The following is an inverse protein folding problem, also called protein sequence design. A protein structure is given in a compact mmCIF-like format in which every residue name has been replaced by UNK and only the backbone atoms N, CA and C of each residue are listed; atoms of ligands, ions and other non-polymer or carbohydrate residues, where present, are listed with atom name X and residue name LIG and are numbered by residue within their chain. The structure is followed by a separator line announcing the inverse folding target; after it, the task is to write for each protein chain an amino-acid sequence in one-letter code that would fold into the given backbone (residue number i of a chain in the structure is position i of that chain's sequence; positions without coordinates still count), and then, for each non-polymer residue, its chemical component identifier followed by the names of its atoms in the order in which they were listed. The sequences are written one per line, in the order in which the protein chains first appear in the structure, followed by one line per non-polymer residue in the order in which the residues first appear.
data_IF_121951194611
#
_entry.id   IF_121951194611
#
_cell.length_a   1.000
_cell.length_b   1.000
_cell.length_c   1.000
_cell.angle_alpha   90.00
_cell.angle_beta   90.00
_cell.angle_gamma   90.00
#
_symmetry.space_group_name_H-M   'P 1'
#
loop_
_entity.id
_entity.type
_entity.pdbx_description
1 polymer ?
#
# COMPACT_ATOMS: atom_id res chain seq x y z
N UNK A 1 9.24 4.52 5.29
CA UNK A 1 8.69 3.05 4.32
C UNK A 1 8.73 4.02 2.59
N UNK A 2 9.51 3.76 1.77
CA UNK A 2 9.48 3.86 0.53
C UNK A 2 8.56 3.57 -0.33
N UNK A 3 7.47 4.57 -0.92
CA UNK A 3 6.33 3.87 -2.22
C UNK A 3 6.88 2.92 -3.18
N UNK A 4 6.42 1.87 -3.29
CA UNK A 4 6.39 0.98 -4.25
C UNK A 4 5.46 1.07 -5.58
N UNK A 5 4.24 1.25 -5.27
CA UNK A 5 3.61 1.90 -6.37
C UNK A 5 2.39 2.99 -6.20
N UNK A 6 2.35 3.09 -7.07
CA UNK A 6 0.99 4.28 -7.46
C UNK A 6 -0.17 2.94 -8.24
N UNK A 7 -1.10 3.32 -7.40
CA UNK A 7 -2.53 3.24 -7.79
C UNK A 7 -3.43 4.64 -8.71
N UNK A 8 -4.09 4.12 -9.90
CA UNK A 8 -5.19 4.69 -10.21
C UNK A 8 -6.34 4.13 -10.88
N UNK A 9 -7.43 4.71 -9.93
CA UNK A 9 -8.76 3.94 -10.60
C UNK A 9 -9.48 4.73 -11.75
N UNK A 10 -9.45 3.56 -12.97
CA UNK A 10 -10.14 4.15 -14.24
C UNK A 10 -12.17 4.06 -13.57
N UNK A 11 -12.51 3.19 -13.67
CA UNK A 11 -13.50 3.43 -13.37
C UNK A 11 -14.07 2.62 -12.26
N UNK A 12 -15.55 2.76 -11.55
CA UNK A 12 -15.84 1.30 -10.14
C UNK A 12 -17.01 1.34 -10.77
N UNK A 13 -17.38 0.01 -10.80
CA UNK A 13 -18.87 -0.43 -11.55
C UNK A 13 -19.22 -1.63 -10.89
N UNK A 14 -20.71 -1.36 -10.13
CA UNK A 14 -21.05 -2.42 -9.51
C UNK A 14 -20.06 -3.33 -8.33
N UNK A 15 -19.77 -4.44 -8.44
CA UNK A 15 -18.54 -4.69 -7.18
C UNK A 15 -17.58 -4.94 -7.60
N UNK A 16 -17.01 -4.05 -8.88
CA UNK A 16 -15.37 -4.55 -9.64
C UNK A 16 -15.49 -2.94 -10.13
N UNK A 17 -13.94 -2.64 -9.24
CA UNK A 17 -13.35 -1.76 -9.75
C UNK A 17 -12.06 -1.70 -10.75
N UNK A 18 -11.70 -1.05 -12.09
CA UNK A 18 -10.91 -1.18 -12.98
C UNK A 18 -9.54 -0.06 -12.54
N UNK A 19 -8.46 -0.41 -12.60
CA UNK A 19 -7.42 0.89 -12.12
C UNK A 19 -6.02 -0.16 -12.84
N UNK A 20 -4.78 0.88 -12.82
CA UNK A 20 -3.38 0.70 -13.02
C UNK A 20 -2.95 0.51 -11.75
N UNK A 21 -1.72 0.25 -11.79
CA UNK A 21 -0.94 0.01 -10.92
C UNK A 21 0.45 0.11 -11.61
N UNK A 22 1.30 1.33 -11.12
CA UNK A 22 2.88 1.78 -11.61
C UNK A 22 3.76 1.42 -10.92
N UNK A 23 4.74 1.03 -10.86
CA UNK A 23 5.70 0.53 -10.67
C UNK A 23 6.72 1.69 -10.20
N UNK A 24 6.99 1.83 -9.26
CA UNK A 24 8.05 3.87 -8.93
C UNK A 24 9.18 3.41 -8.01
N UNK A 25 9.13 2.07 -6.93
CA UNK A 25 10.47 1.92 -6.71
C UNK A 25 11.46 0.87 -7.49
N UNK A 26 12.68 0.80 -6.68
CA UNK A 26 13.17 0.19 -7.62
C UNK A 26 13.05 -1.89 -7.10
N UNK A 27 12.74 -1.73 -5.68
CA UNK A 27 12.28 -3.06 -5.48
C UNK A 27 11.08 -3.55 -5.64
N UNK A 28 10.15 -2.60 -6.45
CA UNK A 28 8.48 -2.98 -7.31
C UNK A 28 9.06 -3.56 -8.50
N UNK A 29 9.29 -5.08 -8.69
CA UNK A 29 9.77 -5.22 -10.03
C UNK A 29 8.66 -5.66 -10.69
N UNK A 30 7.53 -6.40 -10.19
CA UNK A 30 6.24 -6.57 -10.46
C UNK A 30 5.18 -6.47 -9.44
N UNK A 31 3.99 -6.34 -10.22
CA UNK A 31 2.46 -6.08 -9.05
C UNK A 31 2.44 -7.31 -8.49
N UNK A 32 2.08 -7.51 -7.55
CA UNK A 32 1.76 -8.10 -6.81
C UNK A 32 0.48 -9.36 -7.20
N UNK A 33 0.60 -10.42 -7.16
CA UNK A 33 -0.51 -11.54 -7.64
C UNK A 33 -1.69 -11.55 -6.63
N UNK A 34 -0.92 -11.29 -5.46
CA UNK A 34 -1.94 -12.60 -3.92
C UNK A 34 -3.34 -11.29 -3.75
N UNK A 35 -4.38 -12.08 -3.28
CA UNK A 35 -5.92 -11.14 -3.10
C UNK A 35 -5.63 -10.56 -2.01
N UNK A 36 -4.83 -10.73 -0.83
CA UNK A 36 -3.80 -9.58 -0.13
C UNK A 36 -3.47 -7.87 -0.40
N UNK A 37 -3.21 -7.91 -1.81
CA UNK A 37 -2.13 -6.35 -2.50
C UNK A 37 -3.82 -5.48 -2.48
N UNK A 38 -5.08 -6.07 -3.21
CA UNK A 38 -6.37 -5.20 -3.65
C UNK A 38 -7.35 -4.88 -2.55
N UNK A 39 -6.79 -6.02 -1.36
CA UNK A 39 -7.36 -5.47 -0.23
C UNK A 39 -6.56 -4.82 0.62
N UNK A 40 -5.22 -4.25 0.70
CA UNK A 40 -4.26 -3.42 0.54
C UNK A 40 -5.03 -2.05 0.37
N UNK A 41 -4.88 -1.98 -1.05
CA UNK A 41 -5.37 -0.92 -1.99
C UNK A 41 -6.93 -0.16 -1.26
N UNK A 42 -7.76 -0.91 -1.02
CA UNK A 42 -9.15 -0.73 -0.68
C UNK A 42 -8.83 -0.04 0.80
N UNK A 43 -8.07 -0.88 1.59
CA UNK A 43 -7.84 -0.36 3.19
C UNK A 43 -6.85 0.98 2.87
N UNK A 44 -6.00 1.11 2.10
CA UNK A 44 -5.48 2.62 1.72
C UNK A 44 -6.19 3.52 1.54
N UNK A 45 -6.71 3.52 -0.01
CA UNK A 45 -8.23 4.21 0.27
C UNK A 45 -9.06 4.99 1.01
N UNK A 46 -9.57 3.94 1.86
CA UNK A 46 -10.18 4.03 3.27
C UNK A 46 -9.67 5.13 4.47
N UNK A 47 -8.87 4.72 4.63
CA UNK A 47 -7.43 5.50 5.53
C UNK A 47 -7.50 6.53 4.88
N UNK A 48 -7.07 7.04 3.87
CA UNK A 48 -7.01 8.16 3.11
C UNK A 48 -7.86 9.22 3.20
N UNK A 49 -9.46 9.09 3.27
CA UNK A 49 -10.56 9.01 3.17
C UNK A 49 -10.83 10.14 4.36
N UNK A 50 -10.27 9.47 5.80
CA UNK A 50 -10.36 9.85 7.31
C UNK A 50 -9.63 11.38 7.46
N UNK A 51 -8.51 11.14 6.36
CA UNK A 51 -7.09 12.45 7.05
C UNK A 51 -7.61 13.78 6.99
N UNK A 52 -9.03 14.15 6.19
CA UNK A 52 -9.11 15.01 5.46
C UNK A 52 -9.79 16.15 6.63
N UNK A 53 -9.53 15.97 7.79
CA UNK A 53 -10.21 16.76 8.79
C UNK A 53 -8.95 17.29 9.73
N UNK A 54 -9.15 17.91 10.62
CA UNK A 54 -8.32 19.14 11.43
C UNK A 54 -7.57 18.12 12.82
N UNK A 55 -8.62 17.29 13.10
CA UNK A 55 -8.00 16.01 14.16
C UNK A 55 -8.01 14.75 13.57
N UNK A 56 -6.52 14.84 13.20
CA UNK A 56 -5.89 13.82 12.20
C UNK A 56 -5.80 12.43 13.25
N UNK A 57 -6.89 11.27 12.65
CA UNK A 57 -6.54 10.25 13.72
C UNK A 57 -8.04 9.64 13.83
N UNK A 58 -8.90 9.99 13.86
CA UNK A 58 -10.38 9.47 13.32
C UNK A 58 -10.37 8.57 11.69
N UNK A 59 -11.00 7.23 12.46
CA UNK A 59 -11.46 6.58 11.17
C UNK A 59 -12.32 7.10 10.33
N UNK A 60 -11.94 6.81 8.85
CA UNK A 60 -13.38 7.74 8.21
C UNK A 60 -14.60 7.42 8.35
N UNK A 61 -15.93 8.38 8.22
CA UNK A 61 -17.47 7.99 8.04
C UNK A 61 -17.34 7.89 6.96
N UNK A 62 -17.70 6.25 6.32
CA UNK A 62 -18.31 5.60 5.26
C UNK A 62 -19.68 5.77 5.19
N UNK A 63 -20.28 6.37 6.18
CA UNK A 63 -21.87 6.48 6.65
C UNK A 63 -22.62 5.19 6.61
N UNK A 64 -21.40 4.09 6.87
CA UNK A 64 -22.20 2.76 7.59
C UNK A 64 -20.95 1.83 8.47
N UNK A 65 -21.98 2.25 9.57
CA UNK A 65 -20.73 1.80 10.65
C UNK A 65 -20.49 0.29 10.89
N UNK A 66 -20.73 -0.67 10.06
CA UNK A 66 -19.98 -1.97 10.32
C UNK A 66 -19.01 -1.68 9.20
N UNK A 67 -19.09 -1.39 8.10
CA UNK A 67 -18.50 -1.71 6.92
C UNK A 67 -16.65 -0.71 7.78
N UNK A 68 -17.05 0.32 8.36
CA UNK A 68 -16.09 0.70 9.13
C UNK A 68 -15.05 0.41 10.02
N UNK A 69 -15.70 -0.69 11.03
CA UNK A 69 -15.42 -1.72 11.68
C UNK A 69 -14.80 -2.61 10.95
N UNK A 70 -15.19 -3.60 10.08
CA UNK A 70 -14.64 -4.23 8.92
C UNK A 70 -13.69 -3.49 8.38
N UNK A 71 -13.15 -2.42 7.54
CA UNK A 71 -11.45 -1.49 7.15
C UNK A 71 -10.88 -1.63 8.48
N UNK A 72 -11.28 -1.03 9.50
CA UNK A 72 -10.72 -0.69 10.73
C UNK A 72 -10.14 -2.31 11.20
N UNK A 73 -10.67 -3.51 11.23
CA UNK A 73 -9.61 -4.62 11.87
C UNK A 73 -8.65 -5.31 10.43
N UNK A 74 -8.83 -4.79 8.80
CA UNK A 74 -8.19 -4.94 8.13
C UNK A 74 -7.00 -3.91 8.33
N UNK A 75 -7.00 -2.85 8.51
CA UNK A 75 -5.98 -2.21 8.68
C UNK A 75 -5.32 -2.17 9.95
N UNK A 76 -5.40 -2.65 10.44
CA UNK A 76 -5.25 -3.30 12.14
C UNK A 76 -4.28 -4.65 11.29
N UNK A 77 -4.74 -5.55 11.12
CA UNK A 77 -3.93 -6.68 10.69
C UNK A 77 -2.57 -6.16 9.58
N UNK A 78 -3.37 -5.31 8.92
CA UNK A 78 -1.86 -5.00 7.98
C UNK A 78 -0.90 -4.00 8.29
N UNK A 79 -1.37 -2.95 9.16
CA UNK A 79 -0.31 -2.19 9.78
C UNK A 79 -0.38 -2.44 11.29
N UNK A 80 -0.60 -3.43 11.97
CA UNK A 80 -0.70 -3.40 13.44
C UNK A 80 -1.64 -2.00 14.13
N UNK A 81 -2.12 -2.96 15.05
CA UNK A 81 -3.44 -2.34 15.73
C UNK A 81 -2.09 -0.74 16.73
N UNK A 82 -3.16 0.41 16.51
CA UNK A 82 -2.47 1.80 17.39
C UNK A 82 -2.68 1.39 18.66
N UNK A 83 -1.87 1.35 19.90
CA UNK A 83 -2.18 1.15 21.04
C UNK A 83 -1.55 2.77 21.94
N UNK A 84 -2.68 3.43 22.60
CA UNK A 84 -2.18 4.91 23.40
C UNK A 84 -1.87 4.54 24.44
N UNK A 85 -0.41 5.09 25.05
CA UNK A 85 0.01 4.81 26.40
C UNK A 85 0.54 6.15 26.50
N UNK A 86 1.22 5.82 27.93
CA UNK A 86 1.91 6.69 29.00
C UNK A 86 2.76 7.08 28.25
N UNK A 87 3.93 7.68 29.12
CA UNK A 87 5.08 7.67 28.97
C UNK A 87 6.10 6.36 29.32
N UNK A 88 5.79 6.12 30.55
CA UNK A 88 5.73 4.75 31.15
C UNK A 88 5.34 3.30 30.66
N UNK A 89 4.47 3.81 29.22
CA UNK A 89 3.76 2.15 28.80
C UNK A 89 2.60 2.28 29.05
N UNK A 90 2.01 2.41 29.46
CA UNK A 90 0.63 1.96 30.47
C UNK A 90 -0.17 2.60 29.33
N UNK A 91 -1.48 1.22 29.07
CA UNK A 91 -2.56 1.72 28.16
C UNK A 91 -3.19 2.34 28.09
N UNK A 92 -3.93 3.57 27.50
CA UNK A 92 -5.08 5.05 27.91
C UNK A 92 -5.68 4.45 26.96
N UNK A 93 -6.97 5.25 27.22
CA UNK A 93 -8.17 4.59 26.70
C UNK A 93 -8.14 5.66 25.49
N UNK A 94 -9.15 5.65 24.50
CA UNK A 94 -9.22 6.00 23.04
C UNK A 94 -9.24 7.55 22.77
N UNK A 95 -8.91 8.32 24.48
CA UNK A 95 -8.92 10.07 24.66
C UNK A 95 -7.89 10.37 24.58
N UNK A 96 -6.60 9.18 24.58
CA UNK A 96 -5.26 9.18 24.52
C UNK A 96 -4.69 10.23 25.97
N UNK A 97 -5.39 10.02 26.77
CA UNK A 97 -5.34 10.74 28.51
C UNK A 97 -5.44 10.08 29.41
N UNK A 98 -6.64 9.24 29.59
CA UNK A 98 -7.37 8.48 30.22
C UNK A 98 -6.72 7.29 30.94
N UNK A 99 -5.88 6.96 31.73
CA UNK A 99 -5.56 5.74 32.11
C UNK A 99 -5.74 4.13 32.40
N UNK A 100 -6.07 3.10 31.36
CA UNK A 100 -7.17 2.30 31.32
C UNK A 100 -6.82 1.41 32.86
N UNK A 101 -8.30 1.07 33.41
CA UNK A 101 -7.80 -0.04 34.50
C UNK A 101 -8.86 -0.98 34.13
N UNK A 102 -8.18 -2.33 34.53
CA UNK A 102 -7.08 -1.99 35.51
C UNK A 102 -5.64 -1.83 34.83
N UNK A 103 -4.43 -1.17 35.50
CA UNK A 103 -3.36 -1.11 34.92
C UNK A 103 -2.85 -1.64 34.57
N UNK A 104 -2.09 -1.49 33.11
CA UNK A 104 -1.24 -2.63 32.78
C UNK A 104 -0.44 -2.15 31.28
N UNK A 105 0.63 -2.78 31.62
CA UNK A 105 1.45 -2.30 30.19
C UNK A 105 1.27 -2.73 29.26
N UNK A 106 1.24 -1.95 27.82
CA UNK A 106 1.19 -2.14 26.62
C UNK A 106 1.76 -4.24 26.24
N UNK A 107 3.16 -3.74 26.38
CA UNK A 107 4.25 -4.71 26.42
C UNK A 107 3.68 -5.97 26.87
N UNK A 108 2.92 -5.72 28.33
CA UNK A 108 2.59 -7.26 29.03
C UNK A 108 1.19 -7.85 28.37
N UNK A 109 0.61 -6.92 27.41
CA UNK A 109 -0.76 -7.35 27.08
C UNK A 109 -0.73 -7.99 25.60
N UNK A 110 0.45 -7.37 24.81
CA UNK A 110 0.11 -7.20 23.66
C UNK A 110 1.76 -7.37 23.28
N UNK A 111 1.96 -8.39 21.75
CA UNK A 111 3.29 -8.04 21.46
C UNK A 111 3.39 -6.67 20.40
N UNK A 112 4.48 -6.04 20.65
CA UNK A 112 4.72 -4.50 19.82
C UNK A 112 5.97 -4.38 18.94
N UNK A 113 5.47 -4.09 18.20
CA UNK A 113 6.57 -3.74 16.57
C UNK A 113 7.03 -2.38 16.77
N UNK A 114 6.48 -1.38 17.63
CA UNK A 114 7.03 -0.29 17.24
C UNK A 114 6.13 1.04 18.12
N UNK A 115 7.15 1.84 18.88
CA UNK A 115 6.69 3.22 18.85
C UNK A 115 7.07 4.39 18.33
N UNK A 116 5.81 5.64 18.60
CA UNK A 116 6.64 6.37 18.29
C UNK A 116 5.82 7.59 19.09
N UNK A 117 5.65 9.00 18.81
CA UNK A 117 4.97 9.98 19.35
C UNK A 117 3.86 10.91 18.26
N UNK A 118 2.99 11.44 18.65
CA UNK A 118 1.95 12.42 17.87
C UNK A 118 1.75 13.66 19.10
N UNK A 119 1.34 14.53 18.79
CA UNK A 119 1.06 16.10 19.54
C UNK A 119 -0.28 14.93 20.97
N UNK A 120 -0.85 14.27 20.72
CA UNK A 120 -1.68 13.93 21.71
C UNK A 120 -1.04 12.71 23.05
N UNK A 121 0.12 11.55 22.56
CA UNK A 121 0.44 10.64 23.66
C UNK A 121 1.62 10.35 22.46
N UNK A 122 2.22 9.12 23.32
CA UNK A 122 3.15 8.06 22.87
C UNK A 122 2.15 6.93 22.32
N UNK A 123 2.55 6.89 21.38
CA UNK A 123 1.69 5.38 20.85
C UNK A 123 2.68 4.06 20.35
N UNK A 124 2.11 3.00 20.74
CA UNK A 124 3.04 1.69 20.17
C UNK A 124 1.64 0.90 19.65
N UNK A 125 2.36 0.10 18.35
CA UNK A 125 1.91 -0.58 17.68
C UNK A 125 2.64 -2.04 17.67
N UNK A 126 0.78 -2.47 17.95
CA UNK A 126 1.12 -4.44 17.60
C UNK A 126 1.96 -4.76 16.45
N UNK A 127 2.21 -6.12 16.52
CA UNK A 127 2.94 -6.78 15.75
C UNK A 127 1.88 -6.47 14.18
N UNK A 128 1.72 -7.19 13.24
CA UNK A 128 1.05 -7.01 12.09
C UNK A 128 0.47 -8.44 12.03
N UNK A 129 -0.80 -8.87 11.41
CA UNK A 129 -0.91 -10.26 11.70
C UNK A 129 -1.51 -10.28 10.25
N UNK A 130 -0.53 -10.97 9.31
CA UNK A 130 -0.34 -11.01 8.03
C UNK A 130 -1.61 -12.34 7.86
N UNK A 131 -1.54 -13.78 8.59
CA UNK A 131 -2.44 -14.59 8.26
C UNK A 131 -3.81 -14.21 8.82
N UNK A 132 -4.46 -13.35 9.63
CA UNK A 132 -5.60 -12.76 9.47
C UNK A 132 -6.01 -12.15 8.53
N UNK A 133 -5.10 -11.24 8.24
CA UNK A 133 -5.30 -10.15 7.26
C UNK A 133 -5.59 -11.38 5.88
N UNK A 134 -4.48 -12.21 5.76
CA UNK A 134 -5.15 -13.02 4.02
C UNK A 134 -6.45 -13.70 4.11
N UNK A 135 -6.61 -14.48 4.75
CA UNK A 135 -7.94 -14.68 5.61
C UNK A 135 -9.18 -14.25 5.42
N UNK A 136 -9.04 -12.59 5.68
CA UNK A 136 -10.74 -11.43 5.79
C UNK A 136 -10.17 -11.44 3.83
N UNK A 137 -8.70 -10.48 3.73
CA UNK A 137 -8.81 -10.85 2.31
C UNK A 137 -9.70 -11.65 1.38
N UNK A 138 -9.53 -12.91 1.51
CA UNK A 138 -10.09 -13.81 0.88
C UNK A 138 -11.82 -13.93 0.59
N UNK A 139 -12.24 -13.27 1.78
CA UNK A 139 -13.54 -12.99 2.00
C UNK A 139 -13.93 -11.44 1.20
N UNK A 140 -13.45 -10.83 1.08
CA UNK A 140 -13.35 -9.60 0.62
C UNK A 140 -13.46 -9.36 -0.84
N UNK A 141 -12.15 -9.68 -1.58
CA UNK A 141 -11.65 -10.45 -3.12
C UNK A 141 -12.17 -11.36 -3.57
N UNK A 142 -13.32 -11.35 -4.48
CA UNK A 142 -13.55 -12.31 -5.23
C UNK A 142 -13.12 -12.80 -6.50
N UNK A 143 -12.14 -11.95 -6.87
CA UNK A 143 -11.24 -12.28 -8.15
C UNK A 143 -10.42 -10.45 -8.41
N UNK A 144 -9.40 -10.89 -8.48
CA UNK A 144 -8.17 -10.16 -9.47
C UNK A 144 -7.41 -10.88 -10.37
N UNK A 145 -7.42 -9.54 -11.76
CA UNK A 145 -6.89 -10.29 -12.35
C UNK A 145 -5.73 -8.88 -12.92
N UNK A 146 -4.47 -9.18 -13.24
CA UNK A 146 -3.75 -8.61 -13.74
C UNK A 146 -3.41 -8.52 -15.29
N UNK A 147 -3.21 -7.32 -16.05
CA UNK A 147 -3.07 -7.57 -17.31
C UNK A 147 -1.47 -7.54 -17.61
N UNK A 148 -1.28 -7.53 -18.44
CA UNK A 148 0.09 -7.53 -19.26
C UNK A 148 1.50 -6.17 -18.45
N UNK A 149 2.25 -6.02 -18.43
CA UNK A 149 2.87 -5.35 -18.06
C UNK A 149 3.26 -4.09 -19.30
N UNK A 150 2.63 -2.97 -19.60
CA UNK A 150 3.30 -1.86 -20.32
C UNK A 150 4.19 -0.97 -20.01
N UNK A 151 4.22 -0.26 -20.79
CA UNK A 151 5.44 1.14 -20.94
C UNK A 151 6.76 0.56 -20.21
N UNK A 152 6.99 -1.03 -20.37
CA UNK A 152 8.45 -0.75 -19.95
C UNK A 152 9.80 -0.48 -20.87
N UNK A 153 10.74 0.33 -20.89
CA UNK A 153 11.39 0.98 -21.49
C UNK A 153 12.33 -0.59 -22.29
N UNK A 154 12.61 -0.32 -23.51
CA UNK A 154 13.56 -1.04 -24.20
C UNK A 154 15.25 -0.84 -23.45
N UNK A 155 16.04 -2.16 -23.99
CA UNK A 155 17.51 -2.06 -23.72
C UNK A 155 18.09 -0.50 -23.93
N UNK A 156 18.08 -0.18 -25.72
CA UNK A 156 18.37 0.57 -26.37
C UNK A 156 18.48 1.79 -25.39
N UNK A 157 17.07 2.04 -24.26
CA UNK A 157 16.25 3.51 -23.87
C UNK A 157 17.59 3.46 -22.72
N UNK A 158 17.85 2.48 -22.23
CA UNK A 158 18.40 2.28 -20.83
C UNK A 158 19.88 1.91 -20.89
N UNK A 159 20.77 1.95 -22.46
CA UNK A 159 21.67 1.94 -22.78
C UNK A 159 21.85 3.72 -23.25
N UNK A 160 21.11 4.06 -23.16
CA UNK A 160 21.27 5.96 -23.46
C UNK A 160 21.83 6.65 -22.84
N UNK A 161 21.29 5.91 -20.94
CA UNK A 161 21.10 6.59 -19.61
C UNK A 161 22.97 6.77 -19.54
N UNK A 162 23.58 7.76 -18.97
CA UNK A 162 24.90 8.33 -18.80
C UNK A 162 25.65 7.11 -18.22
N UNK A 163 26.35 6.70 -18.79
CA UNK A 163 27.09 5.48 -18.09
C UNK A 163 28.12 5.75 -17.04
N UNK A 164 28.21 4.89 -15.89
CA UNK A 164 29.37 4.67 -14.78
C UNK A 164 30.47 4.27 -15.58
N UNK A 165 31.37 5.10 -15.44
CA UNK A 165 32.95 4.60 -15.64
C UNK A 165 33.59 3.57 -16.23
N UNK A 166 32.72 2.14 -15.50
CA UNK A 166 33.10 1.05 -15.48
C UNK A 166 32.48 0.27 -15.59
N UNK A 167 31.07 0.57 -16.79
CA UNK A 167 30.57 -0.63 -17.40
C UNK A 167 30.42 -1.18 -18.92
N UNK A 168 31.00 -2.24 -19.07
CA UNK A 168 31.34 -2.53 -20.67
C UNK A 168 30.14 -3.48 -21.18
N UNK A 169 30.03 -3.35 -22.37
CA UNK A 169 28.79 -4.01 -23.02
C UNK A 169 27.69 -3.42 -23.65
N UNK A 170 27.88 -1.43 -23.31
CA UNK A 170 26.44 -0.89 -23.76
C UNK A 170 26.19 -0.76 -25.58
N UNK A 171 27.52 -0.90 -25.79
CA UNK A 171 27.02 -0.82 -27.24
C UNK A 171 26.18 -1.92 -27.62
N UNK A 172 26.39 -3.02 -27.31
CA UNK A 172 25.74 -4.38 -27.40
C UNK A 172 24.35 -4.31 -26.97
N UNK A 173 24.24 -4.14 -25.94
CA UNK A 173 22.97 -3.47 -25.05
C UNK A 173 21.88 -2.25 -26.16
N UNK A 174 22.84 -1.22 -26.82
CA UNK A 174 21.96 -0.25 -27.63
C UNK A 174 21.42 -0.42 -28.29
N UNK A 175 21.48 -2.33 -28.99
CA UNK A 175 20.67 -2.73 -30.27
C UNK A 175 19.71 -3.83 -30.12
N UNK A 176 19.06 -3.90 -28.53
CA UNK A 176 18.66 -4.46 -28.34
C UNK A 176 17.15 -4.01 -28.13
N UNK A 177 16.16 -3.96 -28.63
CA UNK A 177 14.94 -4.00 -29.10
C UNK A 177 13.79 -4.83 -27.88
N UNK A 178 13.98 -5.56 -27.33
CA UNK A 178 13.68 -6.19 -26.08
C UNK A 178 13.15 -4.98 -24.96
N UNK A 179 11.98 -5.15 -24.21
CA UNK A 179 11.51 -4.82 -22.72
C UNK A 179 12.98 -5.18 -22.02
N UNK A 180 13.58 -3.91 -21.30
CA UNK A 180 14.73 -3.94 -20.25
C UNK A 180 14.38 -4.83 -19.05
N UNK A 181 15.30 -5.10 -18.12
CA UNK A 181 15.22 -5.75 -17.05
C UNK A 181 14.51 -4.33 -16.14
N UNK A 182 13.38 -4.80 -15.29
CA UNK A 182 12.86 -4.19 -14.23
C UNK A 182 14.20 -4.27 -13.06
N UNK A 183 14.59 -5.51 -12.92
CA UNK A 183 15.51 -5.34 -11.76
C UNK A 183 16.78 -5.05 -11.85
N UNK A 184 17.40 -4.67 -13.18
CA UNK A 184 18.44 -3.43 -13.83
C UNK A 184 18.27 -2.20 -12.71
N UNK A 185 19.86 -1.80 -12.55
CA UNK A 185 19.45 -0.14 -11.70
C UNK A 185 19.55 0.45 -12.65
N UNK A 186 19.84 0.74 -13.87
CA UNK A 186 19.86 1.58 -15.09
C UNK A 186 18.24 1.72 -15.34
N UNK A 187 17.78 1.04 -15.34
CA UNK A 187 15.89 0.94 -16.10
C UNK A 187 15.85 2.12 -14.65
N UNK A 188 15.86 1.90 -13.92
CA UNK A 188 15.27 2.71 -12.66
C UNK A 188 16.03 3.89 -13.02
N UNK A 189 16.88 4.39 -12.83
CA UNK A 189 17.86 5.82 -13.32
C UNK A 189 16.82 6.18 -14.49
N UNK A 190 16.69 5.78 -15.64
CA UNK A 190 15.71 6.24 -16.28
C UNK A 190 14.07 6.51 -15.85
N UNK A 191 13.62 5.79 -15.24
CA UNK A 191 12.22 5.80 -14.73
C UNK A 191 12.70 7.23 -13.96
N UNK A 192 13.10 7.12 -13.19
CA UNK A 192 13.64 8.22 -12.59
C UNK A 192 13.40 10.07 -12.95
N UNK A 193 13.39 10.01 -14.29
CA UNK A 193 13.33 11.34 -15.13
C UNK A 193 11.91 10.87 -15.92
N UNK A 194 11.57 9.90 -16.21
CA UNK A 194 10.28 9.93 -16.75
C UNK A 194 9.17 10.19 -16.38
N UNK A 195 7.58 10.90 -16.93
CA UNK A 195 6.75 11.32 -17.08
C UNK A 195 6.28 10.42 -16.12
N UNK A 196 4.87 10.47 -15.53
CA UNK A 196 4.26 9.53 -14.93
C UNK A 196 3.67 8.65 -15.79
N UNK A 197 3.07 9.30 -16.98
CA UNK A 197 2.33 8.41 -17.75
C UNK A 197 2.87 7.43 -18.50
N UNK A 198 4.27 7.43 -18.60
CA UNK A 198 5.24 6.78 -19.40
C UNK A 198 6.22 5.52 -18.29
N UNK A 199 5.54 6.05 -17.28
CA UNK A 199 6.41 4.84 -15.80
C UNK A 199 5.13 3.41 -16.54
N UNK A 200 6.61 2.37 -16.42
CA UNK A 200 5.54 1.04 -16.59
C UNK A 200 4.66 0.81 -15.46
N UNK A 201 3.81 -0.01 -16.12
CA UNK A 201 2.33 -0.31 -15.44
C UNK A 201 1.11 -1.57 -15.67
N UNK A 202 0.68 -2.28 -15.22
CA UNK A 202 -0.20 -3.01 -15.27
C UNK A 202 -1.83 -2.54 -15.31
N UNK A 203 -2.19 -2.87 -16.27
CA UNK A 203 -4.10 -2.54 -15.67
C UNK A 203 -4.29 -4.14 -14.70
N UNK A 204 -5.44 -3.60 -13.94
CA UNK A 204 -6.13 -3.97 -12.86
C UNK A 204 -7.24 -4.31 -12.94
N UNK A 205 -8.26 -5.30 -12.77
CA UNK A 205 -9.53 -5.62 -12.40
C UNK A 205 -9.65 -6.27 -10.68
N UNK A 206 -10.51 -5.33 -10.15
CA UNK A 206 -10.83 -6.35 -8.43
C UNK A 206 -12.22 -6.22 -8.70
N UNK A 207 -12.69 -7.35 -8.27
CA UNK A 207 -14.18 -8.11 -7.87
C UNK A 207 -13.98 -8.11 -6.23
N UNK A 208 -15.08 -7.15 -5.76
CA UNK A 208 -15.44 -7.97 -4.21
C UNK A 208 -16.53 -8.32 -4.20
N UNK A 209 -16.71 -9.42 -3.22
CA UNK A 209 -18.12 -9.81 -2.38
C UNK A 209 -19.44 -8.77 -1.87
N UNK A 210 -18.80 -7.67 -1.93
CA UNK A 210 -20.18 -6.23 -1.48
C UNK A 210 -19.31 -5.08 -1.98
N UNK A 211 -20.43 -4.27 -3.01
CA UNK A 211 -20.15 -2.78 -3.82
C UNK A 211 -19.67 -1.98 -2.79
N UNK A 212 -20.15 -2.08 -1.28
CA UNK A 212 -19.80 -1.06 -0.30
C UNK A 212 -18.44 -1.18 -0.33
N UNK A 213 -17.50 -2.53 -0.30
CA UNK A 213 -16.32 -2.22 -0.17
C UNK A 213 -15.05 -1.19 -0.91
N UNK A 214 -16.16 -0.71 -1.86
CA UNK A 214 -15.73 0.23 -3.16
C UNK A 214 -15.86 1.70 -2.84
N UNK A 215 -16.83 1.83 -2.29
CA UNK A 215 -17.25 3.35 -1.78
C UNK A 215 -15.93 4.32 -1.10
N UNK A 216 -14.82 3.74 -0.60
CA UNK A 216 -13.56 4.79 -0.24
C UNK A 216 -13.20 4.60 -1.79
N UNK A 217 -13.71 4.13 -3.13
CA UNK A 217 -12.35 4.54 -4.48
C UNK A 217 -13.51 5.51 -5.10
N UNK A 218 -12.91 6.55 -5.74
CA UNK A 218 -13.27 7.51 -6.79
C UNK A 218 -13.18 6.99 -8.01
N UNK A 219 -13.63 7.66 -9.01
CA UNK A 219 -13.42 7.54 -10.49
C UNK A 219 -12.08 8.21 -10.70
N UNK A 220 -10.79 8.59 -11.32
CA UNK A 220 -9.92 9.19 -11.50
C UNK A 220 -8.90 9.15 -10.19
N UNK A 221 -9.37 8.45 -8.59
CA UNK A 221 -8.62 8.91 -7.77
C UNK A 221 -7.34 8.14 -8.04
N UNK A 222 -6.21 8.56 -7.34
CA UNK A 222 -4.75 8.41 -7.84
C UNK A 222 -4.33 8.60 -6.25
N UNK A 223 -3.23 6.90 -5.81
CA UNK A 223 -2.77 7.51 -4.77
C UNK A 223 -1.03 6.58 -4.72
N UNK A 224 -0.37 6.92 -3.83
CA UNK A 224 1.21 6.19 -3.56
C UNK A 224 0.73 4.97 -2.37
N UNK A 225 1.72 3.90 -2.67
CA UNK A 225 1.20 2.99 -1.65
C UNK A 225 2.87 2.24 -1.72
N UNK A 226 2.81 1.62 -0.17
CA UNK A 226 4.68 0.98 -0.34
C UNK A 226 4.03 -0.63 0.36
N UNK A 227 3.11 -1.24 0.14
CA UNK A 227 2.55 -2.38 0.15
C UNK A 227 4.07 -3.50 -0.59
N UNK A 228 4.49 -4.17 0.64
CA UNK A 228 5.47 -4.88 0.55
C UNK A 228 5.54 -6.50 0.46
N UNK A 229 3.59 -7.05 0.36
CA UNK A 229 3.41 -7.84 0.46
C UNK A 229 3.30 -8.46 1.89
N UNK A 230 2.45 -9.53 2.46
CA UNK A 230 2.54 -10.25 3.96
C UNK A 230 3.63 -11.52 3.39
N UNK A 231 4.81 -11.15 4.06
CA UNK A 231 5.42 -12.15 4.25
C UNK A 231 5.22 -13.44 5.01
N UNK A 232 5.43 -14.61 4.09
CA UNK A 232 5.08 -15.71 4.73
C UNK A 232 6.24 -16.87 4.97
#
# INVERSE_FOLDING_TARGET
MTDLFTVSVDSVEGAAFHGRVHLIGADAVRVPRDVTFPVALLVDAWSRRGRGGPAGGGAPDTGDARLDGEFRVLHECLHGRLLRVTDDGFLLADDGTTVLEPRRRAAEVYDLGGADRDEVSAYVRTLTDADAFGRLAASVVTGYDIGPLVNVPVWSDVAAVEPEEWEPGLEEMATWSEPADLDYWRTWRLLETRPFEELPCAGITVKVSDPAYLEPLADGMRWSTAYAGTAN
#
